data_IF_460287576321
#
_entry.id   IF_460287576321
#
_cell.length_a   1.000
_cell.length_b   1.000
_cell.length_c   1.000
_cell.angle_alpha   90.00
_cell.angle_beta   90.00
_cell.angle_gamma   90.00
#
_symmetry.space_group_name_H-M   'P 1'
#
loop_
_entity.id
_entity.type
_entity.pdbx_description
1 polymer ?
#
# COMPACT_ATOMS: atom_id res chain seq x y z
N UNK A 1 -9.73 -25.08 8.76
CA UNK A 1 -8.61 -26.17 8.91
C UNK A 1 -8.97 -27.55 8.78
N UNK A 2 -9.59 -28.16 7.42
CA UNK A 2 -10.24 -29.45 7.34
C UNK A 2 -9.45 -30.71 7.25
N UNK A 3 -9.72 -31.89 7.13
CA UNK A 3 -8.92 -32.82 6.63
C UNK A 3 -9.59 -33.72 5.62
N UNK A 4 -8.81 -33.27 4.65
CA UNK A 4 -9.62 -34.09 3.05
C UNK A 4 -8.63 -35.21 2.68
N UNK A 5 -8.85 -36.16 2.35
CA UNK A 5 -8.50 -37.66 2.16
C UNK A 5 -8.69 -37.83 0.47
N UNK A 6 -7.65 -38.06 0.15
CA UNK A 6 -7.46 -38.91 -1.23
C UNK A 6 -6.87 -40.11 -1.48
N UNK A 7 -7.58 -40.73 -1.82
CA UNK A 7 -7.56 -42.29 -2.49
C UNK A 7 -6.44 -42.37 -3.22
N UNK A 8 -4.72 -42.73 -3.29
CA UNK A 8 -4.09 -43.07 -4.27
C UNK A 8 -3.62 -44.20 -4.88
N UNK A 9 -3.95 -44.87 -5.94
CA UNK A 9 -3.51 -46.27 -6.87
C UNK A 9 -2.71 -45.72 -7.94
N UNK A 10 -1.92 -46.70 -8.28
CA UNK A 10 -0.64 -46.88 -9.07
C UNK A 10 -1.36 -47.70 -10.56
N UNK A 11 -1.73 -47.34 -11.74
CA UNK A 11 -2.07 -47.99 -12.41
C UNK A 11 -1.66 -47.77 -14.55
N UNK A 12 -1.49 -48.01 -15.38
CA UNK A 12 -1.04 -47.19 -16.29
C UNK A 12 -2.24 -46.24 -16.69
N UNK A 13 -1.81 -45.57 -17.24
CA UNK A 13 -2.78 -44.16 -17.72
C UNK A 13 -1.80 -43.37 -18.96
N UNK A 14 -2.46 -42.29 -19.44
CA UNK A 14 -1.76 -41.59 -20.20
C UNK A 14 -1.53 -39.91 -19.63
N UNK A 15 -0.97 -38.90 -19.49
CA UNK A 15 -0.86 -37.71 -18.75
C UNK A 15 -0.15 -36.91 -20.15
N UNK A 16 -0.06 -35.84 -19.62
CA UNK A 16 1.13 -34.76 -20.76
C UNK A 16 2.49 -35.47 -20.63
N UNK A 17 2.95 -36.04 -19.86
CA UNK A 17 4.06 -36.92 -19.54
C UNK A 17 4.01 -38.42 -21.03
N UNK A 18 3.22 -38.44 -21.26
CA UNK A 18 2.85 -39.83 -22.21
C UNK A 18 2.10 -40.96 -21.43
N UNK A 19 1.98 -42.17 -22.27
CA UNK A 19 1.68 -43.40 -21.83
C UNK A 19 2.40 -44.33 -20.76
N UNK A 20 2.39 -44.27 -19.36
CA UNK A 20 3.20 -45.48 -18.60
C UNK A 20 2.45 -45.47 -17.32
N UNK A 21 2.65 -45.66 -16.02
CA UNK A 21 2.48 -45.67 -14.89
C UNK A 21 1.89 -44.63 -14.34
N UNK A 22 0.98 -44.34 -13.82
CA UNK A 22 0.35 -42.93 -13.14
C UNK A 22 -0.06 -43.34 -11.83
N UNK A 23 0.04 -42.37 -11.36
CA UNK A 23 -1.07 -41.82 -10.07
C UNK A 23 -2.13 -41.65 -10.60
N UNK A 24 -3.15 -42.32 -9.92
CA UNK A 24 -4.64 -42.04 -10.00
C UNK A 24 -5.24 -41.34 -8.28
N UNK A 25 -5.29 -40.34 -8.56
CA UNK A 25 -5.89 -40.17 -7.25
C UNK A 25 -7.47 -40.06 -7.45
N UNK A 26 -8.45 -40.81 -6.39
CA UNK A 26 -9.78 -41.10 -6.40
C UNK A 26 -10.45 -41.86 -7.63
N UNK A 27 -9.46 -42.11 -8.22
CA UNK A 27 -9.77 -43.46 -9.87
C UNK A 27 -9.47 -42.14 -10.95
N UNK A 28 -9.01 -40.92 -11.21
CA UNK A 28 -8.55 -40.04 -12.04
C UNK A 28 -7.46 -39.71 -12.13
N UNK A 29 -6.80 -39.84 -13.36
CA UNK A 29 -5.56 -40.20 -14.14
C UNK A 29 -4.77 -39.05 -14.14
N UNK A 30 -4.01 -38.86 -12.68
CA UNK A 30 -2.88 -37.58 -12.66
C UNK A 30 -3.61 -36.21 -12.36
N UNK A 31 -4.58 -35.68 -11.98
CA UNK A 31 -5.61 -34.66 -12.08
C UNK A 31 -4.55 -33.65 -11.36
N UNK A 32 -5.11 -32.59 -11.78
CA UNK A 32 -4.11 -31.05 -10.96
C UNK A 32 -5.31 -30.79 -10.16
N UNK A 33 -3.86 -31.17 -8.47
CA UNK A 33 -4.77 -31.03 -6.92
C UNK A 33 -5.07 -29.54 -6.80
N UNK A 34 -5.97 -28.65 -6.33
CA UNK A 34 -6.38 -27.59 -5.39
C UNK A 34 -6.32 -27.81 -4.07
N UNK A 35 -4.90 -27.77 -3.55
CA UNK A 35 -4.66 -27.78 -1.80
C UNK A 35 -5.02 -26.05 -1.26
N UNK A 36 -5.75 -26.35 -0.79
CA UNK A 36 -6.81 -24.98 0.11
C UNK A 36 -5.35 -24.44 1.40
N UNK A 37 -4.94 -23.84 1.69
CA UNK A 37 -4.20 -23.27 2.46
C UNK A 37 -4.84 -23.66 3.78
N UNK A 38 -3.62 -23.69 5.03
CA UNK A 38 -4.38 -24.28 6.44
C UNK A 38 -5.09 -25.42 6.67
N UNK A 39 -5.24 -26.41 5.71
CA UNK A 39 -5.74 -27.87 5.25
C UNK A 39 -5.13 -28.55 5.87
N UNK A 40 -4.91 -29.52 6.04
CA UNK A 40 -4.31 -30.89 5.91
C UNK A 40 -5.03 -32.39 5.28
N UNK A 41 -4.31 -32.04 3.88
CA UNK A 41 -4.70 -33.22 3.26
C UNK A 41 -3.76 -34.37 3.13
N UNK A 42 -4.62 -35.35 3.12
CA UNK A 42 -3.39 -37.17 3.37
C UNK A 42 -4.06 -37.62 2.14
N UNK A 43 -3.05 -38.52 1.33
CA UNK A 43 -3.07 -38.70 0.47
C UNK A 43 -2.79 -40.63 0.97
N UNK A 44 -3.81 -41.42 0.55
CA UNK A 44 -3.65 -42.79 1.33
C UNK A 44 -2.86 -43.68 0.20
N UNK A 45 -2.13 -43.82 0.39
CA UNK A 45 -0.96 -44.81 -0.13
C UNK A 45 -1.30 -46.13 -0.13
N UNK A 46 -2.06 -47.11 0.74
CA UNK A 46 -2.04 -48.12 1.27
C UNK A 46 -2.23 -49.25 -0.03
N UNK A 47 -2.52 -49.16 -1.18
CA UNK A 47 -3.33 -49.62 -1.30
C UNK A 47 -2.05 -50.24 -2.29
N UNK A 48 -1.93 -51.94 -2.78
CA UNK A 48 -0.82 -52.53 -3.20
C UNK A 48 -0.03 -52.34 -4.34
N UNK A 49 -1.04 -51.41 -5.07
CA UNK A 49 -0.34 -51.03 -6.74
C UNK A 49 0.71 -49.31 -6.42
N UNK A 50 0.35 -49.01 -5.17
CA UNK A 50 1.51 -48.11 -4.64
C UNK A 50 2.98 -48.77 -4.24
N UNK A 51 2.88 -50.23 -4.76
CA UNK A 51 4.39 -50.96 -4.01
C UNK A 51 5.41 -50.33 -4.94
N UNK A 52 6.73 -50.03 -4.41
CA UNK A 52 7.65 -48.78 -5.03
C UNK A 52 7.66 -47.47 -5.26
N UNK A 53 6.13 -47.13 -5.07
CA UNK A 53 5.88 -45.79 -5.71
C UNK A 53 5.62 -44.82 -4.18
N UNK A 54 6.44 -43.77 -4.35
CA UNK A 54 6.65 -43.17 -3.07
C UNK A 54 5.81 -42.27 -3.77
N UNK A 55 4.89 -41.82 -2.93
CA UNK A 55 4.15 -39.87 -3.88
C UNK A 55 4.50 -39.38 -2.98
N UNK A 56 4.78 -38.03 -3.49
CA UNK A 56 6.15 -36.34 -3.06
C UNK A 56 5.62 -35.62 -3.61
N UNK A 57 6.48 -34.48 -3.54
CA UNK A 57 5.91 -33.12 -3.54
C UNK A 57 7.35 -32.62 -4.19
N UNK A 58 7.31 -32.20 -4.95
CA UNK A 58 8.68 -31.08 -5.26
C UNK A 58 8.11 -29.78 -6.36
N UNK A 59 8.88 -28.88 -6.08
CA UNK A 59 8.78 -26.79 -6.59
C UNK A 59 9.32 -27.20 -8.16
N UNK A 60 9.74 -28.03 -8.34
CA UNK A 60 10.29 -28.49 -9.91
C UNK A 60 9.71 -29.50 -10.79
N UNK A 61 8.76 -29.48 -11.53
CA UNK A 61 8.20 -30.73 -12.39
C UNK A 61 8.70 -31.94 -12.27
N UNK A 62 8.01 -33.24 -12.20
CA UNK A 62 8.66 -34.60 -12.18
C UNK A 62 9.88 -34.58 -10.65
N UNK A 63 10.17 -33.36 -10.14
CA UNK A 63 10.97 -33.37 -8.97
C UNK A 63 12.52 -33.73 -9.23
N UNK A 64 13.00 -35.04 -8.54
CA UNK A 64 14.46 -35.45 -9.18
C UNK A 64 14.42 -36.09 -10.43
N UNK A 65 13.68 -36.69 -11.08
CA UNK A 65 14.18 -37.34 -12.22
C UNK A 65 14.07 -36.07 -13.71
N UNK A 66 13.82 -34.89 -13.23
CA UNK A 66 13.84 -34.11 -14.75
C UNK A 66 15.00 -33.07 -14.73
N UNK A 67 15.30 -32.34 -13.82
CA UNK A 67 15.80 -31.26 -13.42
C UNK A 67 17.21 -31.05 -12.30
N UNK A 68 17.28 -32.15 -11.49
CA UNK A 68 17.91 -32.22 -10.42
C UNK A 68 17.21 -31.29 -9.21
N UNK A 69 15.55 -31.74 -9.23
CA UNK A 69 15.17 -30.80 -8.19
C UNK A 69 15.23 -31.73 -6.88
N UNK A 70 14.58 -31.07 -5.98
CA UNK A 70 14.61 -31.34 -4.00
C UNK A 70 13.01 -31.97 -3.96
N UNK A 71 12.76 -33.00 -3.43
CA UNK A 71 11.95 -33.47 -2.86
C UNK A 71 11.09 -31.96 -1.88
N UNK A 72 9.82 -32.10 -1.51
CA UNK A 72 9.35 -30.56 -0.75
C UNK A 72 8.72 -31.57 0.47
N UNK A 73 9.79 -30.99 1.52
CA UNK A 73 8.81 -31.68 2.77
C UNK A 73 8.71 -30.59 3.78
N UNK A 74 8.00 -29.24 3.47
CA UNK A 74 7.56 -28.94 4.21
C UNK A 74 6.42 -28.79 4.36
N UNK A 75 5.86 -29.22 5.80
CA UNK A 75 4.69 -30.03 5.97
C UNK A 75 4.08 -30.67 6.19
N UNK A 76 4.98 -31.81 4.99
CA UNK A 76 4.99 -33.13 4.49
C UNK A 76 5.25 -34.00 5.37
N UNK A 77 4.59 -35.33 5.87
CA UNK A 77 4.89 -36.28 6.19
C UNK A 77 4.47 -37.64 5.40
N UNK A 78 5.70 -38.53 5.49
CA UNK A 78 5.59 -39.89 5.26
C UNK A 78 5.23 -40.89 5.91
N UNK A 79 4.00 -41.53 5.86
CA UNK A 79 4.56 -42.64 7.08
C UNK A 79 3.30 -44.11 6.36
N UNK A 80 4.42 -44.98 7.14
CA UNK A 80 4.55 -46.54 6.21
C UNK A 80 5.22 -46.36 5.08
N UNK A 81 5.01 -47.81 4.27
CA UNK A 81 5.91 -48.16 3.27
C UNK A 81 4.77 -48.03 2.01
N UNK A 82 4.68 -47.21 0.94
CA UNK A 82 4.08 -47.36 -0.09
C UNK A 82 3.52 -48.88 -0.10
N UNK A 83 1.93 -49.14 -0.39
CA UNK A 83 1.29 -50.22 -0.85
C UNK A 83 0.67 -51.15 0.55
N UNK A 84 1.69 -50.94 1.69
CA UNK A 84 1.00 -51.45 3.28
C UNK A 84 0.26 -50.62 3.50
N UNK A 85 -0.66 -51.34 4.63
CA UNK A 85 -1.45 -51.07 5.06
C UNK A 85 -1.13 -49.71 6.29
N UNK A 86 -1.61 -49.07 5.86
CA UNK A 86 -1.89 -47.53 6.75
C UNK A 86 -0.87 -46.81 6.08
N UNK A 87 -0.51 -46.73 5.07
CA UNK A 87 0.91 -45.61 4.23
C UNK A 87 0.10 -44.79 3.72
N UNK A 88 0.39 -43.52 4.13
CA UNK A 88 -0.02 -42.45 3.65
C UNK A 88 0.90 -40.90 3.45
N UNK A 89 0.63 -40.36 2.92
CA UNK A 89 1.46 -38.95 2.31
C UNK A 89 0.52 -37.83 3.12
N UNK A 90 0.92 -36.90 3.97
CA UNK A 90 0.07 -35.67 4.64
C UNK A 90 0.91 -34.53 4.25
N UNK A 91 0.01 -34.00 3.62
CA UNK A 91 0.66 -32.33 3.81
C UNK A 91 -0.19 -31.60 4.37
N UNK A 92 0.68 -30.57 5.42
CA UNK A 92 -0.06 -29.64 5.65
C UNK A 92 0.03 -28.21 5.06
N UNK A 93 -1.11 -27.95 4.13
CA UNK A 93 -0.45 -27.01 3.57
C UNK A 93 -0.41 -25.25 3.69
N UNK A 94 0.66 -25.05 3.29
CA UNK A 94 1.66 -23.56 4.16
C UNK A 94 1.10 -22.29 3.50
N UNK A 95 0.40 -21.43 4.75
CA UNK A 95 0.08 -19.96 3.97
C UNK A 95 0.59 -19.80 2.54
N UNK A 96 -0.31 -18.54 1.58
CA UNK A 96 0.38 -18.88 0.38
C UNK A 96 0.95 -17.70 0.53
N UNK A 97 0.86 -16.86 1.74
CA UNK A 97 1.57 -15.88 2.37
C UNK A 97 3.00 -16.11 2.71
N UNK A 98 3.24 -17.60 2.82
CA UNK A 98 4.85 -17.69 3.62
C UNK A 98 5.80 -17.45 2.34
N UNK A 99 6.44 -16.55 2.41
CA UNK A 99 7.71 -16.33 1.15
C UNK A 99 8.33 -17.50 1.23
N UNK A 100 7.73 -18.46 -0.02
CA UNK A 100 7.94 -19.72 -0.70
C UNK A 100 7.39 -20.46 -0.44
N UNK A 101 6.37 -20.59 -0.60
CA UNK A 101 5.09 -21.71 -1.13
C UNK A 101 5.22 -21.73 -2.43
N UNK A 102 5.99 -22.76 -2.84
CA UNK A 102 5.57 -22.75 -4.20
C UNK A 102 4.40 -23.14 -4.96
N UNK A 103 4.85 -22.82 -6.19
CA UNK A 103 3.72 -24.38 -6.94
C UNK A 103 4.50 -25.11 -7.18
N UNK A 104 3.65 -26.11 -6.61
CA UNK A 104 3.99 -27.39 -6.15
C UNK A 104 3.61 -28.66 -7.47
N UNK A 105 4.35 -29.82 -7.66
CA UNK A 105 4.08 -30.54 -8.57
C UNK A 105 4.22 -31.62 -7.67
N UNK A 106 3.39 -32.83 -7.51
CA UNK A 106 3.43 -34.47 -7.63
C UNK A 106 3.75 -35.11 -7.97
N UNK A 107 4.72 -36.13 -7.78
CA UNK A 107 5.38 -37.23 -8.30
C UNK A 107 6.19 -37.96 -7.90
N UNK A 108 6.72 -39.61 -8.07
CA UNK A 108 6.91 -40.54 -7.76
C UNK A 108 8.39 -39.83 -7.31
N UNK A 109 8.96 -40.43 -6.14
CA UNK A 109 10.13 -39.85 -5.36
C UNK A 109 10.56 -41.65 -4.51
N UNK A 110 10.33 -42.32 -5.53
CA UNK A 110 10.92 -43.64 -5.02
C UNK A 110 11.67 -44.14 -5.95
N UNK A 111 12.57 -45.37 -5.32
CA UNK A 111 13.61 -45.96 -6.02
C UNK A 111 13.96 -46.34 -7.31
N UNK A 112 12.34 -46.16 -8.22
CA UNK A 112 12.47 -46.46 -9.47
C UNK A 112 12.32 -45.66 -10.27
N UNK A 113 13.22 -45.45 -11.46
CA UNK A 113 13.37 -44.74 -12.56
C UNK A 113 12.23 -44.19 -13.25
N UNK A 114 10.45 -44.35 -12.87
CA UNK A 114 9.60 -43.90 -13.13
C UNK A 114 9.10 -42.42 -13.25
N UNK A 115 9.32 -41.42 -14.22
CA UNK A 115 9.13 -39.78 -14.41
C UNK A 115 7.76 -40.04 -15.03
N UNK A 116 7.15 -38.66 -14.44
CA UNK A 116 5.97 -38.27 -15.23
C UNK A 116 4.62 -38.99 -14.69
N UNK A 117 4.79 -39.59 -13.18
CA UNK A 117 3.84 -40.49 -12.87
C UNK A 117 2.32 -39.27 -12.10
N UNK A 118 2.64 -38.16 -12.15
CA UNK A 118 2.31 -36.90 -11.53
C UNK A 118 1.62 -35.64 -12.08
N UNK A 119 1.52 -34.50 -11.63
CA UNK A 119 1.13 -33.32 -12.26
C UNK A 119 1.02 -32.46 -11.20
N UNK A 120 0.66 -31.17 -11.44
CA UNK A 120 0.66 -30.31 -11.13
C UNK A 120 -0.13 -29.84 -9.37
N UNK A 121 0.28 -29.31 -8.28
CA UNK A 121 -0.77 -29.40 -7.17
C UNK A 121 -0.24 -28.09 -6.39
N UNK A 122 -1.94 -27.08 -7.08
CA UNK A 122 -1.52 -25.99 -6.98
C UNK A 122 -2.13 -25.62 -5.64
N UNK A 123 -1.67 -24.46 -4.84
CA UNK A 123 -1.98 -24.16 -3.43
C UNK A 123 -2.62 -22.95 -3.68
N UNK A 124 -4.16 -22.83 -3.20
CA UNK A 124 -5.17 -22.04 -2.74
C UNK A 124 -5.20 -21.27 -2.12
N UNK A 125 -5.78 -19.95 -1.97
CA UNK A 125 -6.35 -19.01 -0.25
C UNK A 125 -7.86 -19.13 -0.71
N UNK A 126 -8.76 -19.41 0.44
CA UNK A 126 -9.98 -18.99 0.22
C UNK A 126 -10.15 -17.28 -0.04
N UNK A 127 -9.31 -16.56 0.15
CA UNK A 127 -9.55 -15.63 0.37
C UNK A 127 -8.05 -14.72 -0.52
N UNK A 128 -7.94 -13.22 -0.93
CA UNK A 128 -6.99 -12.67 -1.28
C UNK A 128 -5.95 -12.95 -0.04
N UNK A 129 -6.53 -12.35 1.18
CA UNK A 129 -5.68 -12.07 2.28
C UNK A 129 -5.12 -11.28 1.89
N UNK A 130 -5.43 -10.35 0.66
CA UNK A 130 -4.95 -8.85 0.83
C UNK A 130 -5.84 -8.09 1.31
N UNK A 131 -5.61 -7.07 2.14
CA UNK A 131 -6.89 -5.77 2.09
C UNK A 131 -6.50 -4.66 1.68
N UNK A 132 -5.32 -4.23 0.58
CA UNK A 132 -4.86 -3.63 0.31
C UNK A 132 -4.80 -3.72 -1.45
N UNK A 133 -5.82 -2.70 -2.06
CA UNK A 133 -6.30 -2.71 -3.54
C UNK A 133 -5.29 -1.29 -3.84
N UNK A 134 -4.05 -1.62 -4.58
CA UNK A 134 -3.17 -0.88 -4.85
C UNK A 134 -2.68 -1.04 -6.64
N UNK A 135 -3.75 -0.51 -7.16
CA UNK A 135 -3.54 -0.12 -8.79
C UNK A 135 -2.62 0.61 -9.01
N UNK A 136 -1.79 0.45 -9.80
CA UNK A 136 -0.75 1.14 -10.51
C UNK A 136 -1.07 2.28 -11.58
N UNK A 137 -0.78 3.16 -12.32
CA UNK A 137 -1.30 4.19 -12.56
C UNK A 137 -1.87 4.00 -13.88
N UNK A 138 -1.23 2.74 -14.97
CA UNK A 138 -2.16 2.21 -16.11
C UNK A 138 -3.51 1.61 -15.57
N UNK A 139 -3.54 0.93 -14.50
CA UNK A 139 -4.62 -0.11 -14.31
C UNK A 139 -5.65 0.81 -14.29
N UNK A 140 -5.44 2.58 -13.58
CA UNK A 140 -6.04 3.26 -13.28
C UNK A 140 -6.62 3.90 -14.50
N UNK A 141 -5.38 4.28 -15.63
CA UNK A 141 -6.28 4.91 -17.03
C UNK A 141 -6.25 3.91 -17.74
N UNK A 142 -6.57 2.77 -17.41
CA UNK A 142 -7.07 1.75 -18.28
C UNK A 142 -8.51 1.61 -18.02
N UNK A 143 -9.27 1.69 -16.77
CA UNK A 143 -10.17 1.55 -16.00
C UNK A 143 -11.04 3.15 -16.39
N UNK A 144 -10.12 3.80 -16.77
CA UNK A 144 -11.14 5.17 -16.40
C UNK A 144 -11.49 5.54 -18.19
N UNK A 145 -10.59 4.80 -19.29
CA UNK A 145 -10.63 4.72 -20.09
C UNK A 145 -12.16 4.23 -20.97
N UNK A 146 -12.44 2.31 -20.21
CA UNK A 146 -13.35 1.93 -20.07
C UNK A 146 -14.84 2.85 -19.84
N UNK A 147 -14.69 3.43 -18.81
CA UNK A 147 -15.40 4.61 -18.12
C UNK A 147 -15.80 5.40 -19.24
N UNK A 148 -15.46 5.96 -20.08
CA UNK A 148 -15.55 6.44 -20.93
C UNK A 148 -16.51 6.49 -22.22
N UNK A 149 -16.26 4.70 -22.50
CA UNK A 149 -16.72 3.60 -23.53
C UNK A 149 -15.75 3.93 -24.58
N UNK A 150 -14.72 4.42 -24.56
CA UNK A 150 -13.31 4.12 -25.87
C UNK A 150 -13.02 2.90 -26.05
N UNK A 151 -13.34 2.11 -26.55
CA UNK A 151 -12.32 1.05 -27.11
C UNK A 151 -11.33 0.37 -27.64
N UNK A 152 -10.79 -0.22 -27.52
CA UNK A 152 -9.43 -0.90 -28.45
C UNK A 152 -8.12 -0.38 -27.58
N UNK A 153 -6.77 -0.81 -28.58
CA UNK A 153 -5.64 -0.46 -27.93
C UNK A 153 -5.33 0.94 -27.62
N UNK A 154 -4.90 1.54 -26.59
CA UNK A 154 -4.21 2.69 -26.33
C UNK A 154 -3.22 3.47 -26.98
N UNK A 155 -3.22 4.34 -27.85
CA UNK A 155 -1.97 4.72 -28.15
C UNK A 155 -0.87 5.20 -27.28
N UNK A 156 0.11 5.36 -27.94
CA UNK A 156 1.00 6.52 -26.61
C UNK A 156 0.78 7.83 -26.67
N UNK A 157 0.02 8.80 -27.58
CA UNK A 157 -0.97 9.97 -26.86
C UNK A 157 -1.88 10.07 -26.46
N UNK A 158 -2.65 9.19 -26.11
CA UNK A 158 -3.59 8.87 -25.26
C UNK A 158 -3.55 8.85 -23.54
N UNK A 159 -2.24 7.37 -23.72
CA UNK A 159 -1.56 7.34 -22.18
C UNK A 159 -1.25 8.45 -22.09
N UNK A 160 -0.17 9.40 -22.41
CA UNK A 160 0.39 10.30 -22.07
C UNK A 160 -1.01 11.94 -22.00
N UNK A 161 -2.04 12.31 -22.52
CA UNK A 161 -3.17 12.84 -22.29
C UNK A 161 -3.41 12.92 -21.29
N UNK A 162 -4.23 11.09 -20.86
CA UNK A 162 -4.56 10.50 -19.88
C UNK A 162 -3.49 10.89 -17.86
N UNK A 163 -2.23 10.93 -18.23
CA UNK A 163 -1.06 11.51 -17.31
C UNK A 163 -1.40 12.72 -16.80
N UNK A 164 -1.44 13.19 -18.05
CA UNK A 164 -1.78 14.97 -17.91
C UNK A 164 -2.27 15.23 -17.30
N UNK A 165 -3.87 14.85 -17.41
CA UNK A 165 -5.18 14.97 -16.95
C UNK A 165 -5.36 14.43 -15.67
N UNK A 166 -4.69 13.18 -15.13
CA UNK A 166 -4.43 12.85 -13.98
C UNK A 166 -3.98 13.84 -12.58
N UNK A 167 -2.57 14.33 -13.62
CA UNK A 167 -1.72 15.44 -12.81
C UNK A 167 -2.82 16.41 -12.24
N UNK A 168 -3.55 16.88 -13.64
CA UNK A 168 -4.47 18.46 -13.45
C UNK A 168 -5.48 17.89 -12.03
N UNK A 169 -5.89 16.98 -11.95
CA UNK A 169 -6.84 17.03 -11.09
C UNK A 169 -6.49 16.29 -9.77
N UNK A 170 -5.18 16.04 -9.80
CA UNK A 170 -4.58 15.98 -8.32
C UNK A 170 -3.73 17.69 -8.09
N UNK A 171 -3.80 18.54 -9.05
CA UNK A 171 -4.00 20.09 -8.38
C UNK A 171 -5.45 20.44 -8.08
N UNK A 172 -6.08 20.41 -8.87
CA UNK A 172 -7.44 20.44 -8.17
C UNK A 172 -8.12 20.03 -7.17
N UNK A 173 -7.50 18.58 -6.55
CA UNK A 173 -7.62 18.08 -5.14
C UNK A 173 -7.13 18.83 -4.35
N UNK A 174 -6.38 19.52 -4.27
CA UNK A 174 -5.34 20.34 -3.90
C UNK A 174 -6.14 21.46 -3.07
N UNK A 175 -6.92 22.26 -4.38
CA UNK A 175 -7.64 23.14 -3.83
C UNK A 175 -8.66 23.40 -3.36
N UNK A 176 -9.28 21.51 -3.89
CA UNK A 176 -10.83 21.48 -3.04
C UNK A 176 -10.41 21.33 -1.32
N UNK A 177 -9.41 21.05 -0.60
CA UNK A 177 -9.01 20.61 0.54
C UNK A 177 -8.97 18.87 0.28
N UNK A 178 -8.58 18.38 -0.65
CA UNK A 178 -8.41 16.81 -0.57
C UNK A 178 -6.66 16.39 -0.32
N UNK A 179 -6.45 16.32 1.11
CA UNK A 179 -5.65 16.60 1.60
C UNK A 179 -5.14 15.73 3.05
N UNK A 180 -6.14 15.41 3.89
CA UNK A 180 -5.70 15.25 4.81
C UNK A 180 -5.12 14.52 5.47
N UNK A 181 -4.83 13.16 4.43
CA UNK A 181 -3.60 12.10 4.77
C UNK A 181 -2.45 13.17 4.89
N UNK A 182 -2.33 14.18 3.66
CA UNK A 182 -0.78 14.74 3.88
C UNK A 182 -0.75 15.32 4.61
N UNK A 183 -1.22 15.31 5.84
CA UNK A 183 -0.62 16.45 7.00
C UNK A 183 1.16 15.11 7.61
N UNK A 184 1.80 16.19 7.15
CA UNK A 184 3.12 16.01 7.95
C UNK A 184 3.66 16.80 8.96
N UNK A 185 4.45 16.31 9.65
CA UNK A 185 5.20 17.66 10.61
C UNK A 185 6.55 17.39 10.44
N UNK A 186 7.16 18.68 10.09
CA UNK A 186 8.66 19.02 9.74
C UNK A 186 9.73 19.52 11.44
N UNK A 187 10.37 19.00 11.75
CA UNK A 187 11.13 19.84 12.72
C UNK A 187 12.80 20.23 11.74
N UNK A 188 12.70 21.19 12.37
CA UNK A 188 14.00 22.71 12.12
C UNK A 188 14.55 23.01 13.02
N UNK A 189 16.16 22.71 13.20
CA UNK A 189 16.99 23.34 14.62
C UNK A 189 16.39 24.74 14.24
N UNK A 190 16.72 25.32 14.94
CA UNK A 190 16.30 26.73 15.17
C UNK A 190 17.92 27.28 15.46
N UNK A 191 18.33 28.51 14.63
CA UNK A 191 19.19 28.95 14.74
C UNK A 191 19.50 30.34 15.18
N UNK A 192 20.57 30.49 16.37
CA UNK A 192 20.59 32.02 16.33
C UNK A 192 20.10 33.26 15.77
N UNK A 193 19.60 33.96 15.91
CA UNK A 193 19.55 35.36 14.70
C UNK A 193 19.05 35.20 13.37
N UNK A 194 18.76 33.96 13.23
CA UNK A 194 17.82 33.62 12.35
C UNK A 194 16.41 33.60 12.26
N UNK A 195 15.75 34.57 11.36
CA UNK A 195 14.33 35.16 11.83
C UNK A 195 13.51 34.42 10.13
N UNK A 196 13.98 34.19 8.98
CA UNK A 196 14.07 33.62 7.83
C UNK A 196 13.90 32.49 7.53
N UNK A 197 13.17 31.38 7.55
CA UNK A 197 13.12 29.81 6.94
C UNK A 197 12.61 29.75 5.56
N UNK A 198 13.63 29.44 4.96
CA UNK A 198 13.42 29.26 3.46
C UNK A 198 13.13 28.00 3.04
N UNK A 199 11.66 27.78 2.19
CA UNK A 199 11.95 26.33 1.75
C UNK A 199 12.36 26.26 0.50
N UNK A 200 13.42 26.36 0.11
CA UNK A 200 14.07 25.96 -1.47
C UNK A 200 14.67 24.69 -1.68
N UNK A 201 14.33 24.05 -2.77
CA UNK A 201 14.07 22.71 -3.26
C UNK A 201 15.73 22.10 -2.62
N UNK A 202 16.80 22.38 -2.36
CA UNK A 202 18.06 21.84 -1.95
C UNK A 202 18.90 22.36 -0.46
N UNK A 203 17.44 22.62 0.47
CA UNK A 203 18.11 22.72 1.88
C UNK A 203 17.44 21.28 2.46
N UNK A 204 18.31 20.33 3.22
CA UNK A 204 18.32 19.09 3.64
C UNK A 204 17.54 18.76 4.49
N UNK A 205 17.03 19.88 5.42
CA UNK A 205 15.84 20.01 6.56
C UNK A 205 14.64 21.06 6.58
N UNK A 206 14.19 21.02 4.84
CA UNK A 206 13.09 21.50 4.80
C UNK A 206 12.10 20.78 3.43
N UNK A 207 11.06 20.25 3.55
CA UNK A 207 10.42 19.66 3.13
C UNK A 207 10.27 20.60 1.64
N UNK A 208 10.34 20.17 0.03
CA UNK A 208 10.09 20.77 -0.97
C UNK A 208 8.57 20.62 -1.42
N UNK A 209 8.38 19.73 -0.57
CA UNK A 209 6.66 19.41 -0.87
C UNK A 209 5.67 20.10 -0.27
N UNK A 210 6.13 21.28 0.23
CA UNK A 210 4.96 22.14 1.47
C UNK A 210 3.84 23.02 0.46
N UNK A 211 2.61 22.81 0.35
CA UNK A 211 1.22 23.37 0.02
C UNK A 211 1.37 24.77 0.66
N UNK A 212 0.93 24.17 1.87
CA UNK A 212 0.64 25.12 3.29
C UNK A 212 0.97 24.71 5.00
N UNK A 213 0.99 26.11 5.70
CA UNK A 213 1.48 25.48 7.08
C UNK A 213 0.26 25.59 8.00
N UNK A 214 -0.09 24.36 8.43
CA UNK A 214 -1.47 24.65 9.38
C UNK A 214 -1.10 25.23 10.59
N UNK A 215 -0.17 24.59 11.66
CA UNK A 215 0.20 25.00 13.34
C UNK A 215 1.68 25.15 13.70
N UNK A 216 2.22 25.60 14.54
CA UNK A 216 3.76 25.27 14.52
C UNK A 216 3.80 25.72 15.87
N UNK A 217 4.50 25.22 16.56
CA UNK A 217 5.16 24.87 17.91
C UNK A 217 6.75 25.07 18.18
N UNK A 218 7.37 25.72 19.03
CA UNK A 218 8.78 25.86 19.59
C UNK A 218 9.19 24.38 20.23
N UNK A 219 9.37 23.95 19.98
CA UNK A 219 10.28 22.64 20.71
C UNK A 219 10.98 22.96 21.60
N UNK A 220 12.00 22.58 23.21
CA UNK A 220 12.45 22.48 23.30
C UNK A 220 12.95 20.93 24.17
N UNK A 221 14.35 20.37 23.87
CA UNK A 221 14.52 18.88 23.72
C UNK A 221 15.74 19.04 24.35
N UNK A 222 16.06 20.27 25.31
CA UNK A 222 17.35 20.13 26.41
C UNK A 222 16.74 18.97 27.45
N UNK A 223 15.76 18.44 27.72
CA UNK A 223 15.73 17.46 28.71
C UNK A 223 15.27 16.46 27.84
N UNK A 224 16.10 15.38 27.44
CA UNK A 224 15.87 13.91 27.09
C UNK A 224 14.52 12.93 27.15
N UNK A 225 14.09 13.63 28.49
CA UNK A 225 13.09 12.56 29.08
C UNK A 225 11.75 13.37 28.62
N UNK A 226 11.63 14.67 28.86
CA UNK A 226 10.10 15.34 28.89
C UNK A 226 10.69 16.84 27.63
N UNK A 227 10.37 16.39 27.01
CA UNK A 227 10.72 17.62 25.74
C UNK A 227 8.94 18.49 25.76
N UNK A 228 8.96 19.72 25.78
CA UNK A 228 8.46 20.31 26.02
C UNK A 228 8.24 21.77 24.82
N UNK A 229 6.58 21.17 24.37
CA UNK A 229 5.84 22.10 23.02
C UNK A 229 5.21 23.65 23.61
N UNK A 230 5.85 24.53 23.24
CA UNK A 230 4.96 25.70 23.04
C UNK A 230 4.67 26.06 21.70
N UNK A 231 3.71 26.20 21.93
CA UNK A 231 2.50 26.81 20.20
C UNK A 231 2.78 27.78 20.24
N UNK A 232 3.11 28.25 18.69
CA UNK A 232 3.19 29.37 18.50
C UNK A 232 1.98 30.16 17.41
N UNK A 233 1.32 31.45 17.76
CA UNK A 233 0.82 32.00 17.19
C UNK A 233 0.89 32.23 15.82
N UNK A 234 0.06 31.58 14.80
CA UNK A 234 0.05 32.22 13.42
C UNK A 234 -0.09 34.00 13.25
N UNK A 235 0.48 35.08 12.16
CA UNK A 235 0.01 36.19 11.82
C UNK A 235 0.06 36.41 10.88
N UNK A 236 -0.76 36.92 10.64
CA UNK A 236 -0.86 37.92 9.40
C UNK A 236 0.16 38.50 8.33
N UNK A 237 0.32 39.05 7.64
CA UNK A 237 1.58 39.85 6.66
C UNK A 237 1.32 41.19 7.49
N UNK A 238 -0.18 41.43 7.75
CA UNK A 238 -0.08 43.15 8.02
C UNK A 238 0.38 43.31 9.40
N UNK A 239 0.18 42.47 10.24
CA UNK A 239 0.44 42.71 11.99
C UNK A 239 2.33 42.35 11.84
N UNK A 240 2.52 41.07 10.72
CA UNK A 240 4.02 41.46 10.67
C UNK A 240 4.73 42.51 10.15
N UNK A 241 4.44 42.94 9.31
CA UNK A 241 4.90 44.13 8.72
C UNK A 241 4.68 45.14 10.30
N UNK A 242 3.83 45.55 10.68
CA UNK A 242 3.93 46.34 11.72
C UNK A 242 4.99 46.29 12.91
N UNK A 243 5.43 44.81 12.83
CA UNK A 243 6.30 44.89 13.89
C UNK A 243 7.57 45.88 13.58
N UNK A 244 8.09 46.38 14.36
CA UNK A 244 9.05 47.89 14.86
C UNK A 244 10.12 47.12 14.21
N UNK A 245 10.43 46.09 15.23
CA UNK A 245 11.94 45.34 15.20
C UNK A 245 12.22 44.28 15.07
N UNK A 246 11.64 43.54 13.86
CA UNK A 246 11.79 42.44 13.35
C UNK A 246 12.87 41.22 13.80
N UNK A 247 14.08 42.09 13.87
CA UNK A 247 15.36 40.70 14.44
C UNK A 247 15.61 41.09 16.17
N UNK A 248 14.62 41.49 16.65
CA UNK A 248 14.35 41.22 17.91
C UNK A 248 14.71 40.02 18.73
N UNK A 249 15.65 39.67 19.62
CA UNK A 249 16.34 38.80 19.71
C UNK A 249 15.47 37.91 20.98
N UNK A 250 15.07 36.44 20.96
CA UNK A 250 14.27 36.02 22.10
C UNK A 250 13.91 34.74 22.09
N UNK A 251 12.99 34.26 22.74
CA UNK A 251 11.89 33.23 22.45
C UNK A 251 11.02 33.38 21.56
N UNK A 252 11.10 32.95 20.47
CA UNK A 252 9.83 32.72 19.27
C UNK A 252 8.66 32.73 19.70
N UNK A 253 7.72 33.31 19.51
CA UNK A 253 5.90 33.33 19.91
C UNK A 253 4.78 33.14 18.67
N UNK A 254 5.60 33.76 17.92
CA UNK A 254 4.70 34.20 16.82
C UNK A 254 5.43 33.75 15.59
N UNK A 255 4.69 33.32 14.06
CA UNK A 255 4.82 33.19 13.30
C UNK A 255 4.56 33.84 12.12
N UNK A 256 5.10 34.19 10.96
CA UNK A 256 4.41 34.12 9.34
C UNK A 256 4.91 33.63 8.53
N UNK A 257 3.74 33.36 7.50
CA UNK A 257 4.02 32.21 6.37
C UNK A 257 4.26 33.36 5.48
N UNK A 258 4.40 33.41 4.49
CA UNK A 258 4.98 34.42 3.21
C UNK A 258 4.36 33.06 2.09
N UNK A 259 3.63 32.95 1.33
CA UNK A 259 3.17 32.31 0.25
C UNK A 259 3.47 32.85 -1.07
N UNK A 260 5.23 32.31 -1.05
CA UNK A 260 5.75 32.48 -2.31
C UNK A 260 5.75 31.37 -3.26
N UNK A 261 6.62 30.99 -4.49
CA UNK A 261 7.03 29.71 -5.05
C UNK A 261 7.48 29.23 -4.73
N UNK A 262 8.72 29.12 -3.60
CA UNK A 262 9.11 29.04 -2.82
C UNK A 262 8.76 29.46 -1.43
N UNK A 263 8.16 29.24 -0.46
CA UNK A 263 7.37 29.80 0.60
C UNK A 263 8.41 29.55 1.64
N UNK A 264 8.70 30.92 2.49
CA UNK A 264 9.25 30.91 4.00
C UNK A 264 8.42 31.32 4.91
N UNK A 265 9.13 30.52 6.02
CA UNK A 265 8.15 31.07 7.41
C UNK A 265 9.45 32.21 8.21
N UNK A 266 8.78 33.37 8.84
CA UNK A 266 8.95 34.34 9.81
C UNK A 266 9.16 33.60 11.25
N UNK A 267 10.25 33.91 11.65
CA UNK A 267 9.96 33.87 13.60
C UNK A 267 9.69 35.31 14.17
N UNK A 268 8.91 35.61 14.68
CA UNK A 268 8.93 36.78 16.02
C UNK A 268 9.02 36.33 17.12
N UNK A 269 10.02 36.31 17.93
CA UNK A 269 10.86 37.14 18.27
C UNK A 269 11.97 36.11 17.46
N UNK A 270 13.14 36.61 17.00
CA UNK A 270 14.29 36.06 16.31
C UNK A 270 14.68 35.17 17.51
N UNK A 271 15.01 33.96 17.21
CA UNK A 271 15.57 32.87 17.96
C UNK A 271 17.63 33.47 18.84
N UNK A 272 17.30 33.76 20.25
CA UNK A 272 18.26 33.91 21.05
C UNK A 272 19.17 32.57 21.29
N UNK A 273 20.41 33.33 21.94
CA UNK A 273 21.40 32.47 21.89
C UNK A 273 20.98 31.17 22.68
N UNK A 274 19.90 31.47 24.02
CA UNK A 274 19.48 30.65 24.79
C UNK A 274 18.22 29.59 24.15
N UNK A 275 18.09 29.86 23.42
CA UNK A 275 16.59 29.10 22.29
C UNK A 275 17.32 28.63 20.91
N UNK A 276 18.60 28.92 20.52
CA UNK A 276 19.18 28.09 19.59
C UNK A 276 20.41 26.95 20.04
N UNK A 277 20.31 25.97 19.00
CA UNK A 277 21.42 25.36 19.20
C UNK A 277 22.38 25.00 17.40
N UNK A 278 23.66 24.53 18.05
CA UNK A 278 24.44 24.24 16.78
C UNK A 278 24.32 22.65 17.34
N UNK A 279 24.08 22.24 18.27
CA UNK A 279 24.47 20.83 18.12
C UNK A 279 23.12 19.71 17.50
N UNK A 280 23.84 18.63 17.07
CA UNK A 280 22.82 17.39 16.65
C UNK A 280 22.83 15.94 17.51
N UNK A 281 21.81 16.16 18.39
CA UNK A 281 20.54 16.41 17.84
C UNK A 281 19.86 18.11 18.57
N UNK A 282 19.14 18.89 18.15
CA UNK A 282 19.16 20.18 18.14
C UNK A 282 18.42 19.73 19.44
N UNK A 283 18.40 20.57 20.32
CA UNK A 283 17.80 21.11 21.75
C UNK A 283 16.69 21.44 21.71
N UNK A 284 17.09 22.59 20.30
CA UNK A 284 15.74 23.41 20.07
C UNK A 284 15.43 23.82 19.07
N UNK A 285 13.92 23.25 18.23
CA UNK A 285 13.46 22.94 17.59
C UNK A 285 12.39 23.87 16.88
N UNK A 286 12.27 24.45 15.27
CA UNK A 286 10.58 24.58 15.08
C UNK A 286 10.38 23.84 14.64
N UNK A 287 9.04 23.07 15.16
CA UNK A 287 8.18 21.93 14.05
C UNK A 287 6.98 22.42 13.96
N UNK A 288 6.25 22.35 13.00
CA UNK A 288 5.18 22.73 12.16
C UNK A 288 4.76 21.79 11.54
N UNK A 289 3.12 21.47 11.58
CA UNK A 289 2.41 20.83 10.86
C UNK A 289 2.13 20.97 9.01
N UNK A 290 2.38 20.71 8.32
CA UNK A 290 2.22 21.21 6.97
C UNK A 290 1.60 19.79 6.23
N UNK A 291 1.06 20.75 5.10
CA UNK A 291 0.31 19.56 4.28
C UNK A 291 0.93 19.71 2.86
N UNK A 292 1.63 18.53 2.90
CA UNK A 292 2.18 18.11 1.32
C UNK A 292 1.80 18.14 0.20
N UNK A 293 2.19 18.69 -0.97
CA UNK A 293 1.50 18.36 -2.41
C UNK A 293 1.28 16.80 -2.42
N UNK A 294 0.50 16.20 -3.65
CA UNK A 294 0.26 15.38 -3.74
C UNK A 294 1.23 15.07 -4.74
N UNK A 295 2.05 14.03 -4.91
CA UNK A 295 3.10 13.75 -5.40
C UNK A 295 2.56 13.49 -7.05
N UNK A 296 3.38 14.03 -8.40
CA UNK A 296 3.03 13.77 -9.15
C UNK A 296 2.88 12.30 -9.89
N UNK A 297 2.06 11.88 -11.46
CA UNK A 297 2.01 10.66 -11.22
C UNK A 297 3.65 10.56 -12.30
N UNK A 298 4.33 9.61 -11.55
CA UNK A 298 5.20 9.06 -12.51
C UNK A 298 5.39 8.14 -13.32
N UNK A 299 6.25 7.23 -13.69
CA UNK A 299 5.73 6.21 -14.32
C UNK A 299 4.48 5.52 -14.46
N UNK A 300 4.31 4.79 -15.88
CA UNK A 300 2.81 3.56 -15.76
C UNK A 300 2.69 2.69 -14.84
N UNK A 301 4.06 1.79 -14.67
CA UNK A 301 4.05 0.96 -13.27
C UNK A 301 4.20 1.58 -11.92
N UNK A 302 4.15 2.69 -11.75
CA UNK A 302 4.20 3.37 -10.35
C UNK A 302 2.76 2.78 -9.63
N UNK A 303 2.42 3.01 -8.29
CA UNK A 303 1.44 3.48 -7.60
C UNK A 303 1.24 5.02 -7.55
N UNK A 304 -0.14 5.46 -7.14
CA UNK A 304 -0.23 6.56 -6.31
C UNK A 304 -0.41 6.67 -5.14
N UNK A 305 -0.08 8.06 -5.11
CA UNK A 305 0.60 8.38 -3.25
C UNK A 305 -0.87 8.92 -2.72
N UNK A 306 -2.10 8.14 -2.69
CA UNK A 306 -3.39 8.24 -2.61
C UNK A 306 -4.18 6.96 -1.70
N UNK A 307 -4.39 7.67 -1.08
CA UNK A 307 -5.49 6.53 0.03
C UNK A 307 -6.16 5.65 -0.63
N UNK A 308 -6.74 4.52 0.02
CA UNK A 308 -7.43 3.78 -1.12
C UNK A 308 -9.05 4.42 -1.24
N UNK A 309 -9.35 5.21 -0.11
CA UNK A 309 -10.72 5.56 -0.27
C UNK A 309 -11.18 6.18 -1.29
N UNK A 310 -10.25 6.96 -2.06
CA UNK A 310 -10.00 7.98 -2.99
C UNK A 310 -10.08 7.30 -4.49
N UNK A 311 -9.74 5.84 -4.88
CA UNK A 311 -9.49 5.49 -5.85
C UNK A 311 -10.75 5.38 -6.74
N UNK A 312 -11.83 5.24 -5.96
CA UNK A 312 -13.13 5.24 -6.94
C UNK A 312 -13.18 6.21 -7.85
N UNK A 313 -13.03 7.72 -6.62
CA UNK A 313 -13.51 9.15 -7.42
C UNK A 313 -12.02 9.47 -8.33
N UNK A 314 -10.81 8.78 -8.04
CA UNK A 314 -9.46 9.02 -9.05
C UNK A 314 -10.02 8.73 -10.27
N UNK A 315 -10.75 7.13 -10.52
CA UNK A 315 -10.66 6.84 -11.31
C UNK A 315 -11.99 7.77 -12.41
N UNK A 316 -12.97 7.77 -11.59
CA UNK A 316 -14.10 8.57 -11.88
C UNK A 316 -13.97 9.84 -12.55
N UNK A 317 -12.76 10.65 -11.64
CA UNK A 317 -12.56 11.81 -12.08
C UNK A 317 -11.58 11.91 -13.53
N UNK A 318 -10.73 11.03 -13.52
CA UNK A 318 -10.00 10.95 -14.74
C UNK A 318 -10.95 10.26 -16.09
N UNK A 319 -11.74 9.50 -15.66
CA UNK A 319 -12.74 9.27 -17.02
C UNK A 319 -13.72 10.91 -17.19
N UNK A 320 -14.10 11.16 -16.15
CA UNK A 320 -14.61 12.90 -16.77
C UNK A 320 -13.63 13.87 -17.55
N UNK A 321 -12.50 13.81 -16.86
CA UNK A 321 -11.14 14.73 -17.70
C UNK A 321 -11.10 14.11 -19.39
N UNK A 322 -11.13 12.88 -19.39
CA UNK A 322 -10.94 11.98 -20.91
C UNK A 322 -12.08 12.41 -21.82
N UNK A 323 -13.27 11.98 -20.70
CA UNK A 323 -14.70 12.10 -21.57
C UNK A 323 -14.76 13.63 -22.16
N UNK A 324 -14.50 14.75 -21.79
CA UNK A 324 -14.12 15.70 -22.65
C UNK A 324 -13.15 16.46 -23.62
N UNK A 325 -12.28 15.26 -24.09
CA UNK A 325 -11.61 15.16 -24.90
C UNK A 325 -12.33 13.85 -26.21
N UNK A 326 -12.43 12.95 -25.35
CA UNK A 326 -12.61 11.87 -26.50
C UNK A 326 -14.13 11.07 -26.69
N UNK A 327 -15.41 11.84 -25.26
CA UNK A 327 -16.70 11.19 -26.03
C UNK A 327 -17.50 12.20 -24.81
N UNK A 328 -17.27 13.40 -25.31
CA UNK A 328 -17.82 15.10 -24.56
C UNK A 328 -19.47 14.73 -24.32
N UNK A 329 -20.08 13.01 -25.30
CA UNK A 329 -21.71 13.19 -24.72
C UNK A 329 -21.95 12.55 -22.90
N UNK A 330 -20.91 11.96 -22.27
CA UNK A 330 -20.73 10.99 -21.78
C UNK A 330 -20.22 12.12 -20.32
N UNK A 331 -19.57 13.39 -21.05
CA UNK A 331 -19.32 13.92 -20.04
C UNK A 331 -20.07 14.39 -18.76
N UNK A 332 -21.25 14.69 -19.03
CA UNK A 332 -22.02 15.11 -17.67
C UNK A 332 -22.70 14.23 -16.30
N UNK A 333 -22.79 13.12 -16.83
CA UNK A 333 -22.71 11.83 -16.33
C UNK A 333 -21.48 11.65 -15.70
N UNK A 334 -20.50 11.74 -16.10
CA UNK A 334 -19.26 11.10 -15.43
C UNK A 334 -18.63 12.63 -14.82
N UNK A 335 -19.13 13.49 -14.97
CA UNK A 335 -19.07 14.57 -13.68
C UNK A 335 -19.84 14.55 -12.74
N UNK A 336 -21.18 13.89 -12.74
CA UNK A 336 -22.10 13.73 -11.99
C UNK A 336 -21.82 12.77 -10.62
N UNK A 337 -21.08 11.79 -11.46
CA UNK A 337 -20.04 10.52 -10.84
C UNK A 337 -19.21 10.79 -10.23
N UNK A 338 -18.39 11.53 -10.65
CA UNK A 338 -16.94 12.19 -10.11
C UNK A 338 -17.47 12.93 -9.05
N UNK A 339 -18.26 13.63 -8.76
CA UNK A 339 -18.84 14.95 -7.81
C UNK A 339 -19.41 14.05 -6.67
N UNK A 340 -20.22 12.98 -6.98
CA UNK A 340 -21.04 11.86 -5.88
C UNK A 340 -20.10 11.23 -5.30
N UNK A 341 -19.01 10.76 -6.03
CA UNK A 341 -17.97 9.80 -5.27
C UNK A 341 -17.17 10.49 -4.88
N UNK A 342 -16.62 11.70 -5.50
CA UNK A 342 -15.51 12.47 -4.34
C UNK A 342 -16.34 12.92 -3.05
N UNK A 343 -17.33 13.41 -2.86
CA UNK A 343 -18.24 14.21 -1.64
C UNK A 343 -18.09 12.74 -0.98
N UNK A 344 -18.45 11.35 -0.87
CA UNK A 344 -18.35 10.68 -0.23
C UNK A 344 -16.92 9.97 0.46
N UNK A 345 -16.12 10.46 -0.45
CA UNK A 345 -14.82 9.71 0.19
C UNK A 345 -14.00 11.17 1.19
N UNK A 346 -14.55 12.63 0.69
CA UNK A 346 -14.20 13.37 1.76
C UNK A 346 -14.85 13.52 2.87
N UNK A 347 -16.51 13.07 2.90
CA UNK A 347 -16.95 12.70 3.91
C UNK A 347 -16.83 11.11 4.76
N UNK A 348 -16.18 10.43 4.53
CA UNK A 348 -14.92 9.71 4.96
C UNK A 348 -13.68 9.62 5.50
N UNK A 349 -13.30 10.59 5.14
CA UNK A 349 -12.07 11.85 5.63
C UNK A 349 -12.14 12.70 6.57
N UNK A 350 -13.12 13.20 6.60
CA UNK A 350 -13.38 13.84 8.10
C UNK A 350 -13.26 13.09 9.31
N UNK A 351 -12.32 13.85 10.05
CA UNK A 351 -12.31 13.33 11.09
C UNK A 351 -13.95 13.94 11.94
N UNK A 352 -14.55 12.48 12.50
CA UNK A 352 -15.64 12.59 13.64
C UNK A 352 -15.62 13.38 15.02
N UNK A 353 -14.99 14.66 14.74
CA UNK A 353 -14.99 15.50 16.23
C UNK A 353 -16.67 15.80 16.54
N UNK A 354 -16.51 14.76 17.95
CA UNK A 354 -18.14 14.99 18.73
C UNK A 354 -17.63 16.63 18.92
N UNK A 355 -18.42 17.28 18.11
CA UNK A 355 -19.02 18.76 18.56
C UNK A 355 -19.81 18.98 19.61
N UNK A 356 -19.35 18.21 20.95
CA UNK A 356 -20.45 19.02 22.30
C UNK A 356 -20.46 20.01 22.47
N UNK A 357 -21.39 20.82 22.11
CA UNK A 357 -21.45 22.19 22.45
C UNK A 357 -21.97 22.46 23.30
N UNK A 358 -21.42 22.19 24.94
CA UNK A 358 -22.12 22.64 26.03
C UNK A 358 -22.72 23.89 25.89
N UNK A 359 -23.99 24.12 26.26
CA UNK A 359 -24.52 25.84 26.68
C UNK A 359 -23.56 26.29 27.79
N UNK A 360 -22.54 27.07 27.92
CA UNK A 360 -22.64 28.24 28.83
C UNK A 360 -23.36 29.03 29.34
N UNK A 361 -24.22 28.39 30.43
CA UNK A 361 -24.97 29.44 31.28
C UNK A 361 -24.63 30.46 31.47
N UNK A 362 -24.61 31.54 31.48
CA UNK A 362 -23.80 32.92 32.47
C UNK A 362 -24.97 33.40 33.03
N UNK A 363 -24.64 32.54 34.13
CA UNK A 363 -25.22 33.39 35.51
C UNK A 363 -24.90 34.73 35.84
N UNK A 364 -25.77 35.80 35.45
CA UNK A 364 -25.24 37.30 35.24
C UNK A 364 -25.28 37.00 37.46
N UNK A 365 -24.33 37.44 38.01
CA UNK A 365 -24.22 37.80 39.25
C UNK A 365 -25.32 39.02 39.36
N UNK A 366 -26.04 38.42 40.14
CA UNK A 366 -27.13 39.63 40.78
C UNK A 366 -27.01 40.41 41.95
N UNK A 367 -26.97 41.42 41.65
CA UNK A 367 -26.37 42.44 42.56
C UNK A 367 -27.47 42.15 44.00
#
# INVERSE_FOLDING_TARGET
>A
MATINYKVTVASGTNAFGTANKFFINGEVSPVLFLQEGDTVVFDTSDSSNNNFKFSFSATKDGTFTTGGTEYTTGVTHTGTPGATGAKTTINVAPVRTVGAPLLFYYNSGVTTTSGMGNTAQTISPTSETTEFNPQIDDIIEEAFERTGVRGTRTGYQLRSARRSLNIMFQEWGNRGVHLWKVKLAKIPLVEGQAEYSFAADSENFPSDISDVLESFYRNNSSTTEPQDIALTKIDRSTYSQTPNKLTKGTPSQYYVERRLNPSIFLYATPSSSVSSTTTPSSFQFCFYYLSKIQDVGAYNNTSDVVNRFYPCMMSGLAYYLSLKYSPEMSQELERRYESELLRALDADNQGTSTFISPQTFYGDGV
#
